data_IF_325283340383
#
_entry.id   IF_325283340383
#
_cell.length_a   1.000
_cell.length_b   1.000
_cell.length_c   1.000
_cell.angle_alpha   90.00
_cell.angle_beta   90.00
_cell.angle_gamma   90.00
#
_symmetry.space_group_name_H-M   'P 1'
#
loop_
_entity.id
_entity.type
_entity.pdbx_description
1 polymer ?
#
# COMPACT_ATOMS: atom_id res chain seq x y z
N UNK A 1 12.55 -16.60 -2.62
CA UNK A 1 11.23 -16.07 -1.82
C UNK A 1 11.31 -17.35 -0.21
N UNK A 2 11.52 -18.70 -0.16
CA UNK A 2 11.60 -19.24 1.05
C UNK A 2 12.67 -18.87 1.88
N UNK A 3 13.68 -17.76 1.62
CA UNK A 3 14.28 -17.19 2.75
C UNK A 3 14.05 -15.64 3.51
N UNK A 4 12.82 -15.59 2.45
CA UNK A 4 11.83 -14.01 3.38
C UNK A 4 11.10 -14.60 4.09
N UNK A 5 10.51 -15.71 3.98
CA UNK A 5 9.53 -16.47 5.33
C UNK A 5 9.49 -16.79 6.13
N UNK A 6 9.20 -15.30 7.29
CA UNK A 6 9.11 -15.03 8.29
C UNK A 6 9.90 -13.53 8.57
N UNK A 7 9.99 -13.17 7.91
CA UNK A 7 10.51 -11.81 7.84
C UNK A 7 9.48 -10.45 8.56
N UNK A 8 9.55 -9.79 9.19
CA UNK A 8 9.33 -8.66 9.47
C UNK A 8 9.48 -7.38 9.39
N UNK A 9 8.36 -6.13 8.60
CA UNK A 9 8.46 -5.29 8.61
C UNK A 9 8.86 -4.85 9.65
N UNK A 10 9.00 -3.64 9.89
CA UNK A 10 8.68 -2.56 11.06
C UNK A 10 7.51 -2.42 11.47
N UNK A 11 7.16 -1.69 12.98
CA UNK A 11 6.11 -1.53 13.24
C UNK A 11 5.61 -0.18 12.65
N UNK A 12 4.69 0.55 12.91
CA UNK A 12 4.27 1.66 12.05
C UNK A 12 2.77 2.38 12.30
N UNK A 13 2.92 3.84 12.10
CA UNK A 13 1.10 4.03 12.12
C UNK A 13 1.19 4.78 10.85
N UNK A 14 0.04 4.86 10.67
CA UNK A 14 -0.08 5.67 9.70
C UNK A 14 -2.08 6.34 9.69
N UNK A 15 -1.68 7.84 9.77
CA UNK A 15 -3.16 9.31 10.05
C UNK A 15 -3.57 9.22 8.63
N UNK A 16 -4.83 8.61 8.54
CA UNK A 16 -5.65 8.86 7.10
C UNK A 16 -6.32 9.84 7.59
N UNK A 17 -6.03 11.20 7.28
CA UNK A 17 -6.25 12.38 7.34
C UNK A 17 -7.82 12.78 6.26
N UNK A 18 -8.80 13.45 7.11
CA UNK A 18 -9.97 13.78 6.06
C UNK A 18 -9.69 14.57 4.47
N UNK A 19 -8.75 14.80 4.44
CA UNK A 19 -8.94 15.15 3.08
C UNK A 19 -7.84 14.16 2.33
N UNK A 20 -6.89 13.68 2.87
CA UNK A 20 -6.39 12.19 1.92
C UNK A 20 -7.75 11.49 1.98
N UNK A 21 -8.82 11.39 2.63
CA UNK A 21 -9.73 10.20 2.22
C UNK A 21 -10.94 10.84 1.33
N UNK A 22 -11.37 12.03 1.56
CA UNK A 22 -11.83 12.65 0.40
C UNK A 22 -11.34 12.58 -0.96
N UNK A 23 -10.25 13.35 -1.53
CA UNK A 23 -9.47 13.23 -2.31
C UNK A 23 -9.56 11.92 -2.95
N UNK A 24 -8.96 10.89 -2.69
CA UNK A 24 -9.11 9.44 -2.94
C UNK A 24 -10.36 8.94 -3.22
N UNK A 25 -11.28 9.09 -2.48
CA UNK A 25 -13.17 9.00 -2.95
C UNK A 25 -13.50 9.37 -3.79
N UNK A 26 -13.39 10.71 -4.34
CA UNK A 26 -12.84 11.75 -5.34
C UNK A 26 -12.58 11.00 -6.62
N UNK A 27 -10.98 10.63 -6.61
CA UNK A 27 -10.53 9.79 -7.31
C UNK A 27 -10.78 8.81 -8.05
N UNK A 28 -11.35 8.15 -7.57
CA UNK A 28 -11.68 6.73 -7.68
C UNK A 28 -13.11 6.84 -8.17
N UNK A 29 -13.82 7.80 -8.60
CA UNK A 29 -15.05 8.09 -8.12
C UNK A 29 -16.09 7.49 -7.32
N UNK A 30 -15.50 6.98 -5.94
CA UNK A 30 -16.33 6.61 -5.25
C UNK A 30 -17.71 7.23 -4.50
N UNK A 31 -18.23 6.39 -3.60
CA UNK A 31 -19.58 7.09 -3.05
C UNK A 31 -19.36 7.89 -1.46
N UNK A 32 -19.09 9.20 -1.45
CA UNK A 32 -18.78 9.69 -0.17
C UNK A 32 -19.92 9.33 0.90
N UNK A 33 -19.41 8.25 1.91
CA UNK A 33 -20.45 7.52 2.97
C UNK A 33 -19.99 8.47 4.23
N UNK A 34 -20.93 8.53 5.19
CA UNK A 34 -20.92 8.81 6.22
C UNK A 34 -19.55 8.73 7.16
N UNK A 35 -18.60 10.17 7.57
CA UNK A 35 -17.05 10.73 7.84
C UNK A 35 -16.45 9.08 8.60
N UNK A 36 -17.30 7.75 9.22
CA UNK A 36 -16.76 7.32 9.83
C UNK A 36 -15.66 5.93 9.07
N UNK A 37 -15.77 5.98 7.89
CA UNK A 37 -15.20 4.95 7.07
C UNK A 37 -14.43 5.10 6.08
N UNK A 38 -12.84 5.15 6.02
CA UNK A 38 -11.80 5.22 4.87
C UNK A 38 -11.97 4.22 3.64
N UNK A 39 -11.45 4.85 2.77
CA UNK A 39 -11.39 4.38 1.13
C UNK A 39 -10.99 3.12 1.37
N UNK A 40 -11.52 2.37 0.82
CA UNK A 40 -10.94 0.43 0.96
C UNK A 40 -9.40 1.06 0.37
N UNK A 41 -9.36 1.29 -0.99
CA UNK A 41 -7.58 1.07 -0.82
C UNK A 41 -7.14 1.58 -0.64
N UNK A 42 -7.02 3.13 0.91
CA UNK A 42 -5.74 2.80 1.35
C UNK A 42 -5.63 1.58 2.42
N UNK A 43 -5.83 0.02 2.16
CA UNK A 43 -5.34 -0.83 2.48
C UNK A 43 -3.72 -1.36 1.78
N UNK A 44 -3.77 -0.44 0.84
CA UNK A 44 -2.58 -0.87 -0.34
C UNK A 44 -1.47 0.24 -0.31
N UNK A 45 -2.01 1.11 0.21
CA UNK A 45 -0.62 2.02 0.48
C UNK A 45 -0.26 2.52 2.17
N UNK A 46 -1.37 2.78 2.58
CA UNK A 46 -1.21 3.03 4.51
C UNK A 46 -0.41 2.16 5.13
N UNK A 47 -0.16 0.54 4.80
CA UNK A 47 0.41 -0.25 5.61
C UNK A 47 1.75 -0.06 5.23
N UNK A 48 2.22 0.48 4.22
CA UNK A 48 4.12 0.85 3.30
C UNK A 48 4.22 2.11 4.17
N UNK A 49 3.22 3.54 3.87
CA UNK A 49 3.35 4.61 4.28
C UNK A 49 3.95 4.59 5.82
N UNK A 50 2.90 3.56 6.53
CA UNK A 50 2.98 3.23 8.17
C UNK A 50 4.07 2.69 8.60
N UNK A 51 4.65 2.04 7.99
CA UNK A 51 6.18 1.28 8.14
C UNK A 51 7.75 2.07 7.43
N UNK A 52 7.01 3.26 6.82
CA UNK A 52 8.33 4.00 5.79
C UNK A 52 8.79 3.39 5.00
N UNK A 53 8.23 2.17 4.32
CA UNK A 53 8.74 1.57 3.30
C UNK A 53 8.60 2.26 1.85
N UNK A 54 9.45 2.77 0.96
CA UNK A 54 9.29 2.98 -0.33
C UNK A 54 9.58 1.42 -1.20
N UNK A 55 8.50 1.54 -2.44
CA UNK A 55 8.41 0.57 -3.26
C UNK A 55 10.04 -0.35 -3.75
N UNK A 56 10.94 0.36 -3.69
CA UNK A 56 12.22 0.46 -4.17
C UNK A 56 12.84 -0.76 -3.67
N UNK A 57 12.69 -0.10 -1.67
CA UNK A 57 13.16 -1.17 -0.58
C UNK A 57 12.50 -2.63 -0.94
N UNK A 58 11.20 -2.71 -1.22
CA UNK A 58 10.56 -4.04 -1.48
C UNK A 58 11.12 -4.91 -3.15
N UNK A 59 11.25 -4.29 -3.97
CA UNK A 59 12.17 -4.63 -4.73
C UNK A 59 13.64 -5.38 -4.88
N UNK A 60 14.04 -4.46 -3.84
CA UNK A 60 15.85 -4.95 -3.65
C UNK A 60 15.48 -6.47 -2.72
N UNK A 61 14.44 -6.18 -1.78
CA UNK A 61 14.43 -7.63 -0.57
C UNK A 61 13.82 -8.27 -1.58
N UNK A 62 13.28 -8.61 -2.80
CA UNK A 62 12.53 -10.00 -3.42
C UNK A 62 13.95 -9.77 -4.19
N UNK A 63 14.85 -9.38 -4.49
CA UNK A 63 15.85 -9.45 -5.71
C UNK A 63 15.33 -9.20 -6.91
N UNK A 64 14.37 -8.13 -7.43
CA UNK A 64 14.03 -7.83 -9.05
C UNK A 64 15.19 -7.49 -9.70
N UNK A 65 14.78 -8.12 -10.67
CA UNK A 65 16.22 -7.51 -11.56
C UNK A 65 15.98 -6.37 -12.26
N UNK A 66 14.99 -5.79 -12.44
CA UNK A 66 14.84 -4.37 -12.71
C UNK A 66 13.35 -3.95 -12.22
N UNK A 67 13.07 -2.88 -12.52
CA UNK A 67 12.09 -1.60 -11.77
C UNK A 67 10.93 -1.96 -12.83
N UNK A 68 11.19 -2.80 -13.75
CA UNK A 68 10.06 -3.17 -14.99
C UNK A 68 9.68 -4.70 -15.14
N UNK A 69 10.73 -5.39 -14.03
CA UNK A 69 9.93 -6.74 -13.82
C UNK A 69 9.35 -7.09 -13.17
N UNK A 70 8.19 -6.03 -12.07
CA UNK A 70 7.84 -6.15 -10.85
C UNK A 70 6.15 -5.89 -12.17
N UNK A 71 5.30 -6.91 -12.15
CA UNK A 71 3.68 -6.30 -12.75
C UNK A 71 2.97 -7.04 -11.57
N UNK A 72 1.42 -6.16 -11.93
CA UNK A 72 0.27 -6.70 -11.18
C UNK A 72 0.46 -7.81 -11.69
N UNK A 73 0.51 -9.27 -10.53
CA UNK A 73 -0.04 -10.22 -10.65
C UNK A 73 -1.24 -10.49 -11.33
N UNK A 74 -1.60 -11.12 -12.08
CA UNK A 74 -3.13 -11.96 -12.96
C UNK A 74 -3.84 -12.49 -11.36
N UNK A 75 -4.49 -12.07 -11.60
CA UNK A 75 -5.93 -13.22 -11.04
C UNK A 75 -6.30 -13.81 -11.49
N UNK A 76 -6.12 -15.20 -11.43
CA UNK A 76 -6.81 -16.69 -12.44
C UNK A 76 -8.22 -16.23 -12.03
#
# INVERSE_FOLDING_TARGET
MQELVGYRFSSGSYKIEHWENYLLTEATAGEHFSSAYTHPSFLFHAPLAAVGLTYQEIFDLYGAESAAAVRAGEYD
#
